data_IF_275753961421
#
_entry.id   IF_275753961421
#
_cell.length_a   1.000
_cell.length_b   1.000
_cell.length_c   1.000
_cell.angle_alpha   90.00
_cell.angle_beta   90.00
_cell.angle_gamma   90.00
#
_symmetry.space_group_name_H-M   'P 1'
#
loop_
_entity.id
_entity.type
_entity.pdbx_description
1 polymer ?
#
# COMPACT_ATOMS: atom_id res chain seq x y z
N UNK A 1 5.41 22.24 3.79
CA UNK A 1 5.82 20.77 3.80
C UNK A 1 7.10 21.10 3.59
N UNK A 2 8.01 21.59 2.78
CA UNK A 2 9.55 21.52 2.27
C UNK A 2 10.38 22.93 4.09
N UNK A 3 9.20 23.94 4.29
CA UNK A 3 9.47 24.72 5.16
C UNK A 3 9.85 24.18 6.56
N UNK A 4 8.59 23.06 6.50
CA UNK A 4 8.35 21.93 7.82
C UNK A 4 9.66 20.78 7.62
N UNK A 5 9.82 20.32 7.11
CA UNK A 5 10.94 19.34 7.03
C UNK A 5 12.55 19.97 6.85
N UNK A 6 12.73 21.65 6.95
CA UNK A 6 13.76 22.10 6.96
C UNK A 6 13.43 22.93 8.69
N UNK A 7 12.59 22.89 9.26
CA UNK A 7 12.49 23.76 10.79
C UNK A 7 12.77 21.88 11.47
N UNK A 8 12.50 20.75 11.17
CA UNK A 8 12.68 19.57 11.91
C UNK A 8 13.95 19.12 11.62
N UNK A 9 15.06 19.12 10.77
CA UNK A 9 16.05 19.31 10.12
C UNK A 9 16.85 20.53 11.25
N UNK A 10 16.40 21.62 10.99
CA UNK A 10 17.07 22.38 11.88
C UNK A 10 17.25 21.97 13.60
N UNK A 11 15.84 21.69 14.04
CA UNK A 11 15.53 21.20 15.47
C UNK A 11 16.43 19.80 15.99
N UNK A 12 16.44 18.78 14.64
CA UNK A 12 17.27 17.64 15.09
C UNK A 12 19.04 18.01 15.09
N UNK A 13 19.28 19.31 14.42
CA UNK A 13 20.96 19.65 14.91
C UNK A 13 20.88 20.37 15.97
N UNK A 14 19.82 21.28 16.20
CA UNK A 14 20.09 21.60 17.67
C UNK A 14 20.30 20.60 18.62
N UNK A 15 19.66 19.98 18.42
CA UNK A 15 19.47 18.94 20.08
C UNK A 15 20.70 18.20 19.55
N UNK A 16 21.22 17.92 18.54
CA UNK A 16 23.01 16.76 18.30
C UNK A 16 23.76 18.36 18.74
N UNK A 17 23.99 19.36 18.84
CA UNK A 17 24.65 20.56 19.47
C UNK A 17 24.58 20.64 20.65
N UNK A 18 23.15 20.82 21.60
CA UNK A 18 23.12 20.66 22.66
C UNK A 18 23.35 19.18 23.55
N UNK A 19 23.68 18.40 22.66
CA UNK A 19 24.46 17.13 23.32
C UNK A 19 25.66 16.98 23.10
N UNK A 20 26.30 18.14 22.83
CA UNK A 20 28.29 18.16 22.51
C UNK A 20 28.96 17.85 21.50
N UNK A 21 27.80 17.82 20.08
CA UNK A 21 28.28 17.62 18.78
C UNK A 21 28.77 18.87 18.21
N UNK A 22 29.64 18.92 17.21
CA UNK A 22 29.83 20.12 16.72
C UNK A 22 29.62 19.76 15.09
N UNK A 23 29.90 20.95 14.55
CA UNK A 23 29.34 21.61 13.08
C UNK A 23 30.84 20.63 12.42
N UNK A 24 31.78 19.96 12.92
CA UNK A 24 33.15 19.29 12.19
C UNK A 24 32.79 17.98 12.26
N UNK A 25 32.30 17.40 13.39
CA UNK A 25 31.81 16.23 13.34
C UNK A 25 30.18 15.96 12.96
N UNK A 26 29.28 16.85 12.58
CA UNK A 26 28.00 16.57 12.53
C UNK A 26 27.14 17.66 11.53
N UNK A 27 26.71 17.17 10.33
CA UNK A 27 26.57 18.12 9.66
C UNK A 27 25.39 17.65 8.66
N UNK A 28 24.79 18.19 7.60
CA UNK A 28 23.94 17.27 7.22
C UNK A 28 24.62 17.61 5.68
N UNK A 29 24.80 16.31 4.68
CA UNK A 29 25.83 16.61 3.36
C UNK A 29 24.55 17.31 2.55
N UNK A 30 23.11 16.89 2.52
CA UNK A 30 22.00 17.18 1.45
C UNK A 30 21.09 17.86 2.33
N UNK A 31 20.28 19.07 1.88
CA UNK A 31 19.61 19.43 2.28
C UNK A 31 18.32 19.34 1.14
N UNK A 32 16.91 18.46 1.85
CA UNK A 32 15.91 18.01 0.81
C UNK A 32 15.50 19.63 0.43
N UNK A 33 15.59 20.04 -1.25
CA UNK A 33 14.82 20.66 -2.24
C UNK A 33 13.59 20.11 -2.36
N UNK A 34 13.65 19.11 -2.60
CA UNK A 34 12.28 18.64 -3.08
C UNK A 34 11.27 17.79 -1.74
N UNK A 35 9.78 17.77 -1.88
CA UNK A 35 9.15 17.16 -1.05
C UNK A 35 9.18 15.45 -1.56
N UNK A 36 9.59 14.72 -0.92
CA UNK A 36 9.55 13.36 -1.25
C UNK A 36 8.23 12.91 -0.38
N UNK A 37 7.16 12.66 -1.16
CA UNK A 37 6.11 12.18 -0.69
C UNK A 37 5.84 10.46 -0.56
N UNK A 38 5.83 10.20 0.40
CA UNK A 38 5.97 8.96 0.31
C UNK A 38 4.71 8.02 0.88
N UNK A 39 3.78 8.97 1.78
CA UNK A 39 2.46 8.94 1.74
C UNK A 39 1.69 10.03 1.36
N UNK A 40 0.53 9.59 0.81
CA UNK A 40 0.01 10.84 -0.08
C UNK A 40 -1.36 10.52 0.50
N UNK A 41 -2.52 10.31 -0.58
CA UNK A 41 -4.33 10.46 0.28
C UNK A 41 -4.31 8.89 0.27
N UNK A 42 -5.14 8.01 0.78
CA UNK A 42 -5.27 6.89 -0.15
C UNK A 42 -6.92 6.62 -0.06
N UNK A 43 -7.45 6.31 -0.47
CA UNK A 43 -8.58 5.51 -1.04
C UNK A 43 -9.60 5.57 0.28
N UNK A 44 -10.89 5.96 1.10
CA UNK A 44 -11.91 5.55 1.78
C UNK A 44 -12.51 3.98 0.83
N UNK A 45 -11.77 2.93 1.23
CA UNK A 45 -12.05 1.79 0.49
C UNK A 45 -13.39 1.29 1.04
N UNK A 46 -13.67 0.14 0.62
CA UNK A 46 -15.21 -0.91 1.19
C UNK A 46 -14.30 -1.57 2.47
N UNK A 47 -13.16 -1.85 2.63
CA UNK A 47 -11.94 -2.66 3.54
C UNK A 47 -11.13 -1.81 4.40
N UNK A 48 -10.71 -1.34 4.90
CA UNK A 48 -9.58 -0.47 5.44
C UNK A 48 -8.87 -1.72 6.11
N UNK A 49 -7.73 -1.74 5.21
CA UNK A 49 -7.05 -2.64 6.12
C UNK A 49 -5.93 -2.15 7.01
N UNK A 50 -5.87 -2.68 7.93
CA UNK A 50 -5.53 -2.04 9.09
C UNK A 50 -4.22 -2.98 9.71
N UNK A 51 -3.29 -2.64 10.35
CA UNK A 51 -1.90 -3.05 11.10
C UNK A 51 -2.88 -4.51 12.13
N UNK A 52 -3.85 -4.83 12.65
CA UNK A 52 -4.88 -5.88 13.40
C UNK A 52 -5.47 -6.51 12.13
N UNK A 53 -5.43 -6.37 11.20
CA UNK A 53 -6.15 -6.91 10.16
C UNK A 53 -5.13 -7.72 9.26
N UNK A 54 -4.06 -7.27 9.32
CA UNK A 54 -3.24 -7.48 8.01
C UNK A 54 -2.66 -9.11 8.66
N UNK A 55 -2.53 -9.36 9.57
CA UNK A 55 -2.62 -10.64 9.87
C UNK A 55 -3.88 -11.87 9.54
N UNK A 56 -4.87 -11.55 9.39
CA UNK A 56 -5.87 -12.33 8.68
C UNK A 56 -5.91 -12.97 7.71
N UNK A 57 -7.15 -13.99 7.25
CA UNK A 57 -7.17 -14.42 6.35
C UNK A 57 -8.42 -13.78 5.68
N UNK A 58 -8.70 -13.72 4.62
CA UNK A 58 -9.68 -13.14 3.91
C UNK A 58 -10.47 -13.82 2.45
N UNK A 59 -11.69 -14.27 2.55
CA UNK A 59 -12.64 -15.40 0.93
C UNK A 59 -12.04 -14.01 0.08
N UNK A 60 -12.24 -12.24 0.00
CA UNK A 60 -11.99 -12.43 -0.97
C UNK A 60 -10.46 -11.44 -1.86
N UNK A 61 -9.73 -12.63 -0.68
CA UNK A 61 -8.07 -12.40 -0.89
C UNK A 61 -7.47 -12.44 -2.36
N UNK A 62 -6.50 -11.51 -3.20
CA UNK A 62 -6.46 -11.01 -4.27
C UNK A 62 -5.21 -11.36 -4.76
N UNK A 63 -4.35 -11.55 -3.86
CA UNK A 63 -2.97 -11.46 -3.91
C UNK A 63 -1.99 -11.60 -2.23
N UNK A 64 -1.40 -11.93 -2.37
CA UNK A 64 0.37 -11.85 -1.04
C UNK A 64 1.13 -11.07 -1.41
N UNK A 65 1.21 -10.54 -0.31
CA UNK A 65 2.79 -9.65 0.13
C UNK A 65 3.36 -9.94 1.28
N UNK A 66 4.90 -9.73 1.65
CA UNK A 66 5.61 -10.19 2.58
C UNK A 66 5.56 -8.85 3.74
N UNK A 67 5.64 -9.32 4.96
CA UNK A 67 6.85 -7.92 5.27
C UNK A 67 8.27 -7.65 5.20
N UNK A 68 8.46 -6.67 4.49
CA UNK A 68 9.90 -6.46 4.13
C UNK A 68 10.41 -6.03 5.37
N UNK A 69 10.00 -5.71 6.85
CA UNK A 69 10.22 -4.49 7.49
C UNK A 69 10.37 -5.98 8.21
N UNK A 70 9.86 -6.99 9.01
CA UNK A 70 10.35 -8.19 9.50
C UNK A 70 10.44 -9.13 8.77
N UNK A 71 11.69 -10.00 8.51
CA UNK A 71 10.98 -11.35 7.85
C UNK A 71 10.23 -12.43 8.43
N UNK A 72 9.83 -13.29 7.94
CA UNK A 72 8.86 -14.12 7.78
C UNK A 72 7.41 -13.49 7.32
N UNK A 73 6.20 -13.06 8.15
CA UNK A 73 5.37 -12.77 7.87
C UNK A 73 4.90 -12.44 6.56
N UNK A 74 3.43 -13.06 6.09
CA UNK A 74 3.34 -12.82 4.84
C UNK A 74 1.73 -12.61 5.11
N UNK A 75 0.60 -11.61 4.33
CA UNK A 75 -0.17 -11.21 4.57
C UNK A 75 -1.20 -11.34 3.80
N UNK A 76 -2.69 -11.08 3.75
CA UNK A 76 -3.64 -10.77 2.42
C UNK A 76 -3.60 -10.04 2.13
N UNK A 77 -4.04 -9.52 0.66
CA UNK A 77 -4.84 -8.58 0.01
C UNK A 77 -6.05 -8.45 -0.21
N UNK A 78 -7.11 -8.15 0.60
CA UNK A 78 -8.27 -8.44 0.05
C UNK A 78 -8.67 -7.21 -1.19
N UNK A 79 -9.81 -7.92 -1.87
CA UNK A 79 -10.10 -7.21 -2.86
C UNK A 79 -10.71 -5.60 -2.47
N UNK A 80 -11.66 -5.78 -1.74
CA UNK A 80 -12.60 -4.40 -0.84
C UNK A 80 -11.66 -3.29 -0.44
N UNK A 81 -10.31 -3.73 -0.66
CA UNK A 81 -9.48 -2.59 -0.36
C UNK A 81 -9.50 -1.60 -1.57
N UNK A 82 -8.88 -2.24 -2.72
CA UNK A 82 -8.83 -1.51 -3.82
C UNK A 82 -10.31 -1.14 -4.35
N UNK A 83 -11.16 -0.96 -3.67
CA UNK A 83 -13.15 -0.24 -4.41
C UNK A 83 -13.10 0.62 -3.19
N UNK A 84 -12.87 1.96 -3.91
CA UNK A 84 -13.99 2.97 -3.18
C UNK A 84 -15.04 2.77 -2.67
N UNK A 85 -15.91 3.20 -1.30
CA UNK A 85 -16.81 2.85 -0.64
C UNK A 85 -18.08 3.75 -1.33
N UNK A 86 -17.79 4.65 -1.85
CA UNK A 86 -19.34 5.45 -2.60
C UNK A 86 -19.23 5.50 -4.09
N UNK A 87 -17.68 4.87 -4.82
CA UNK A 87 -17.74 4.47 -6.04
C UNK A 87 -18.43 3.24 -6.64
N UNK A 88 -18.67 3.20 -7.81
CA UNK A 88 -19.14 1.83 -8.21
C UNK A 88 -17.94 1.71 -9.37
N UNK A 89 -17.21 2.30 -10.42
CA UNK A 89 -16.83 1.84 -11.47
C UNK A 89 -15.36 2.83 -11.19
N UNK A 90 -15.04 2.39 -10.08
CA UNK A 90 -13.28 2.66 -10.25
C UNK A 90 -12.47 1.78 -9.16
N UNK A 91 -11.33 1.73 -9.71
CA UNK A 91 -10.21 0.69 -8.51
C UNK A 91 -9.18 1.55 -8.68
N UNK A 92 -8.62 1.29 -7.35
CA UNK A 92 -7.46 2.10 -6.32
C UNK A 92 -6.55 1.01 -6.60
N UNK A 93 -4.77 1.57 -7.32
CA UNK A 93 -3.83 0.39 -7.13
C UNK A 93 -2.93 1.05 -6.72
N UNK A 94 -1.68 0.20 -6.02
CA UNK A 94 -0.30 1.07 -5.60
C UNK A 94 -0.61 1.75 -4.02
N UNK A 95 -0.37 2.92 -4.05
CA UNK A 95 -0.30 3.67 -2.68
C UNK A 95 -1.43 3.66 -2.23
N UNK A 96 -2.27 4.29 -3.20
CA UNK A 96 -3.26 5.20 -2.52
C UNK A 96 -4.61 3.94 -2.11
N UNK A 97 -4.45 2.72 -1.90
CA UNK A 97 -5.36 1.03 -1.62
C UNK A 97 -6.00 1.66 -0.37
N UNK A 98 -6.94 1.47 0.28
CA UNK A 98 -7.86 1.58 1.82
C UNK A 98 -6.57 1.02 2.64
N UNK A 99 -5.48 1.40 2.84
CA UNK A 99 -4.97 0.77 4.00
C UNK A 99 -4.36 1.97 5.23
N UNK A 100 -3.62 1.49 6.44
CA UNK A 100 -3.56 2.55 7.44
C UNK A 100 -2.54 2.23 8.11
N UNK A 101 -1.68 2.73 9.10
CA UNK A 101 -0.48 2.29 9.96
C UNK A 101 0.51 1.57 9.16
N UNK A 102 0.83 0.51 10.01
CA UNK A 102 2.10 0.31 9.42
C UNK A 102 1.91 -0.65 7.88
N UNK A 103 0.86 -1.05 8.06
CA UNK A 103 0.46 -1.65 6.73
C UNK A 103 0.28 -1.10 5.22
N UNK A 104 0.38 0.56 5.26
CA UNK A 104 0.86 1.60 4.29
C UNK A 104 2.11 0.96 3.79
N UNK A 105 3.03 0.72 4.67
CA UNK A 105 4.54 0.80 4.85
C UNK A 105 4.71 -0.49 3.99
N UNK A 106 4.00 -1.53 4.19
CA UNK A 106 4.01 -2.74 3.28
C UNK A 106 3.43 -2.95 2.36
N UNK A 107 2.73 -2.22 2.02
CA UNK A 107 1.62 -1.86 0.40
C UNK A 107 2.69 -0.96 -0.34
N UNK A 108 3.06 -0.20 0.02
CA UNK A 108 3.72 0.76 -1.26
C UNK A 108 4.61 0.74 -1.65
N UNK A 109 4.94 -0.55 -1.25
CA UNK A 109 6.43 -1.27 -2.37
C UNK A 109 6.16 -1.66 -3.66
N UNK A 110 6.83 -1.42 -4.72
CA UNK A 110 7.20 -1.62 -5.97
C UNK A 110 6.27 -3.03 -6.59
N UNK A 111 6.44 -3.91 -5.41
CA UNK A 111 5.91 -5.77 -5.88
C UNK A 111 4.46 -5.57 -5.98
N UNK A 112 3.99 -4.70 -4.60
CA UNK A 112 2.28 -4.81 -4.42
C UNK A 112 1.75 -3.75 -5.54
N UNK A 113 2.73 -2.55 -5.40
CA UNK A 113 2.19 -1.49 -6.31
C UNK A 113 1.86 -2.28 -7.82
N UNK A 114 2.25 -3.14 -8.12
CA UNK A 114 2.61 -3.54 -10.00
C UNK A 114 1.50 -4.68 -9.64
N UNK A 115 1.45 -5.45 -8.78
CA UNK A 115 0.42 -6.21 -8.45
C UNK A 115 -0.97 -5.84 -8.11
N UNK A 116 -1.28 -5.34 -7.53
CA UNK A 116 -2.70 -4.41 -7.21
C UNK A 116 -2.94 -3.78 -8.65
N UNK A 117 -2.10 -3.22 -9.26
CA UNK A 117 -2.20 -2.59 -10.43
C UNK A 117 -2.75 -3.84 -11.41
N UNK A 118 -2.38 -4.84 -12.05
CA UNK A 118 -2.60 -5.93 -12.14
C UNK A 118 -4.00 -6.40 -11.92
N UNK A 119 -3.93 -6.59 -10.62
CA UNK A 119 -5.69 -6.90 -9.77
C UNK A 119 -6.72 -5.93 -10.86
N UNK A 120 -6.38 -4.95 -10.23
CA UNK A 120 -7.37 -3.74 -11.03
C UNK A 120 -7.83 -4.00 -11.85
N UNK A 121 -6.78 -3.95 -12.72
CA UNK A 121 -6.66 -4.01 -14.44
C UNK A 121 -7.22 -5.34 -14.91
N UNK A 122 -7.79 -6.44 -14.35
CA UNK A 122 -8.25 -8.06 -14.58
C UNK A 122 -9.76 -7.48 -14.41
N UNK A 123 -9.63 -7.16 -12.94
CA UNK A 123 -10.99 -6.70 -12.62
C UNK A 123 -11.85 -6.00 -13.43
N UNK A 124 -10.91 -4.71 -13.81
CA UNK A 124 -11.95 -3.36 -14.85
C UNK A 124 -12.48 -4.42 -16.12
N UNK A 125 -11.49 -4.98 -16.43
CA UNK A 125 -12.01 -5.40 -18.02
C UNK A 125 -12.89 -6.94 -17.55
N UNK A 126 -12.73 -7.74 -16.72
CA UNK A 126 -14.17 -8.26 -16.15
C UNK A 126 -15.61 -7.53 -15.76
N UNK A 127 -15.46 -6.66 -15.07
CA UNK A 127 -16.28 -5.81 -15.33
C UNK A 127 -17.31 -5.47 -16.66
N UNK A 128 -15.77 -4.50 -17.30
CA UNK A 128 -16.59 -4.43 -18.57
C UNK A 128 -17.32 -5.30 -19.69
N UNK A 129 -16.68 -6.40 -19.59
CA UNK A 129 -17.47 -7.64 -20.33
C UNK A 129 -18.54 -8.29 -20.03
N UNK A 130 -18.71 -8.20 -18.50
CA UNK A 130 -19.79 -8.41 -18.08
C UNK A 130 -21.18 -7.29 -17.51
N UNK A 131 -20.63 -6.41 -18.03
CA UNK A 131 -21.64 -4.92 -17.76
C UNK A 131 -21.95 -4.41 -17.11
N UNK A 132 -20.81 -4.95 -15.28
CA UNK A 132 -21.24 -4.89 -14.37
C UNK A 132 -20.10 -3.67 -13.26
N UNK A 133 -20.18 -3.51 -12.59
CA UNK A 133 -19.18 -2.29 -11.53
C UNK A 133 -18.67 -3.53 -10.81
N UNK A 134 -17.33 -2.58 -10.61
CA UNK A 134 -16.08 -3.45 -9.65
C UNK A 134 -16.66 -3.54 -8.43
N UNK A 135 -17.86 -3.37 -7.62
CA UNK A 135 -18.02 -4.42 -6.55
C UNK A 135 -18.68 -5.25 -6.93
N UNK A 136 -19.48 -5.57 -8.36
CA UNK A 136 -20.25 -6.33 -9.05
C UNK A 136 -19.09 -7.94 -9.44
N UNK A 137 -17.93 -7.69 -9.24
CA UNK A 137 -16.93 -8.78 -9.88
C UNK A 137 -17.19 -9.62 -9.43
N UNK A 138 -17.33 -10.76 -9.55
CA UNK A 138 -17.30 -11.95 -8.44
C UNK A 138 -16.20 -12.36 -8.37
N UNK A 139 -15.57 -12.09 -6.83
CA UNK A 139 -14.46 -12.83 -6.39
C UNK A 139 -13.84 -13.79 -6.48
N UNK A 140 -15.01 -14.96 -6.87
CA UNK A 140 -14.21 -16.33 -7.60
C UNK A 140 -13.65 -15.93 -8.93
N UNK A 141 -14.46 -15.49 -9.66
CA UNK A 141 -14.42 -14.96 -11.45
C UNK A 141 -12.61 -14.61 -11.44
N UNK A 142 -13.02 -13.37 -10.47
CA UNK A 142 -11.63 -12.38 -10.77
C UNK A 142 -10.08 -13.48 -10.14
N UNK A 143 -10.37 -14.27 -9.01
CA UNK A 143 -9.69 -15.25 -8.10
C UNK A 143 -9.05 -16.39 -9.68
N UNK A 144 -9.94 -16.65 -10.50
CA UNK A 144 -10.24 -17.51 -11.29
C UNK A 144 -8.67 -16.89 -12.93
N UNK A 145 -9.50 -15.77 -13.37
CA UNK A 145 -8.30 -15.29 -14.09
C UNK A 145 -6.87 -14.90 -13.32
N UNK A 146 -6.93 -14.30 -12.18
CA UNK A 146 -5.48 -14.08 -11.95
C UNK A 146 -5.34 -15.86 -11.13
N UNK A 147 -5.77 -17.11 -11.29
CA UNK A 147 -4.98 -18.21 -11.19
C UNK A 147 -4.24 -18.57 -12.61
N UNK A 148 -4.68 -18.02 -13.39
CA UNK A 148 -3.94 -18.66 -14.71
C UNK A 148 -2.54 -17.69 -14.98
N UNK A 149 -2.31 -16.61 -14.19
CA UNK A 149 -0.86 -15.85 -14.18
C UNK A 149 -0.30 -16.27 -12.59
N UNK A 150 -0.49 -17.15 -12.22
CA UNK A 150 -0.34 -17.41 -11.04
C UNK A 150 -0.05 -17.22 -9.64
N UNK A 151 -1.08 -16.26 -9.99
CA UNK A 151 -1.30 -15.62 -8.39
C UNK A 151 -1.77 -16.75 -7.19
N UNK A 152 -0.86 -16.55 -6.34
CA UNK A 152 -1.24 -16.93 -4.78
C UNK A 152 -2.19 -16.01 -3.55
N UNK A 153 -3.75 -16.56 -3.24
CA UNK A 153 -4.51 -15.58 -2.47
C UNK A 153 -4.10 -16.08 -1.02
N UNK A 154 -3.85 -17.15 -0.72
CA UNK A 154 -4.10 -17.56 0.71
C UNK A 154 -2.12 -18.29 0.98
N UNK A 155 -1.96 -17.86 2.67
CA UNK A 155 -0.60 -18.82 2.70
C UNK A 155 -0.58 -19.91 2.79
N UNK A 156 -1.62 -20.48 2.81
CA UNK A 156 -1.70 -21.97 2.90
C UNK A 156 -0.97 -22.73 1.38
N UNK A 157 -0.87 -21.73 0.19
CA UNK A 157 -0.75 -21.63 -1.19
C UNK A 157 0.82 -21.77 -1.60
N UNK A 158 1.16 -21.34 -0.07
CA UNK A 158 2.87 -21.11 -0.01
C UNK A 158 3.80 -22.24 0.13
#
# INVERSE_FOLDING_TARGET
MIRESRRELRNRYRKLYAEGRTRDDCFPLLVPTLANFRRTFSIRGRLLLTPELSGEQFDDSVGLFGNWITPGPVHELPYRVLLPAELENVWAAGRCISVTGETCELTRVIPVAAMSGEIAGTAAALAADAGSSAPGVAGGRLQEELRRVEFRFHREEL
#
